data_IF_599189913843
#
_entry.id   IF_599189913843
#
_cell.length_a   1.000
_cell.length_b   1.000
_cell.length_c   1.000
_cell.angle_alpha   90.00
_cell.angle_beta   90.00
_cell.angle_gamma   90.00
#
_symmetry.space_group_name_H-M   'P 1'
#
loop_
_entity.id
_entity.type
_entity.pdbx_description
1 polymer ?
#
# COMPACT_ATOMS: atom_id res chain seq x y z
N UNK A 1 3.10 -30.68 -19.72
CA UNK A 1 3.65 -29.50 -18.15
C UNK A 1 4.52 -28.65 -18.59
N UNK A 2 4.43 -27.38 -17.94
CA UNK A 2 5.29 -25.66 -17.89
C UNK A 2 4.28 -25.14 -18.29
N UNK A 3 4.16 -24.26 -17.62
CA UNK A 3 3.55 -22.82 -17.29
C UNK A 3 2.70 -22.36 -15.87
N UNK A 4 3.50 -22.53 -14.84
CA UNK A 4 3.35 -22.16 -13.77
C UNK A 4 3.94 -20.91 -13.12
N UNK A 5 4.90 -20.37 -13.62
CA UNK A 5 5.91 -19.54 -13.09
C UNK A 5 5.60 -17.65 -13.27
N UNK A 6 4.23 -17.52 -13.07
CA UNK A 6 4.26 -15.90 -13.14
C UNK A 6 3.03 -15.80 -11.84
N UNK A 7 2.15 -16.79 -11.05
CA UNK A 7 1.49 -16.59 -10.13
C UNK A 7 2.58 -16.02 -8.72
N UNK A 8 3.58 -15.16 -9.06
CA UNK A 8 3.88 -14.39 -7.74
C UNK A 8 2.93 -13.68 -6.92
N UNK A 9 3.20 -13.51 -6.00
CA UNK A 9 2.44 -13.54 -5.10
C UNK A 9 1.48 -11.93 -4.39
N UNK A 10 0.38 -11.37 -5.70
CA UNK A 10 -0.68 -10.58 -4.66
C UNK A 10 -1.86 -11.07 -3.71
N UNK A 11 -1.12 -11.80 -3.03
CA UNK A 11 -1.70 -12.16 -1.85
C UNK A 11 -1.01 -12.13 -0.52
N UNK A 12 0.53 -12.04 -0.68
CA UNK A 12 0.88 -11.72 0.08
C UNK A 12 1.65 -10.32 0.96
N UNK A 13 0.79 -10.15 2.28
CA UNK A 13 0.67 -8.58 2.73
C UNK A 13 2.50 -8.22 2.53
N UNK A 14 3.82 -8.46 3.58
CA UNK A 14 4.38 -8.02 3.19
C UNK A 14 4.86 -7.84 2.28
N UNK A 15 4.63 -8.44 0.91
CA UNK A 15 5.18 -7.99 -0.16
C UNK A 15 4.50 -6.69 -0.73
N UNK A 16 2.91 -6.82 -0.39
CA UNK A 16 2.39 -5.36 -1.01
C UNK A 16 2.85 -4.23 0.07
N UNK A 17 3.28 -4.56 1.08
CA UNK A 17 3.52 -3.75 2.09
C UNK A 17 5.02 -2.74 1.41
N UNK A 18 5.80 -3.75 1.24
CA UNK A 18 7.27 -3.51 0.43
C UNK A 18 7.37 -2.79 -1.16
N UNK A 19 6.23 -3.13 -1.81
CA UNK A 19 5.81 -2.27 -3.04
C UNK A 19 5.50 -0.66 -2.70
N UNK A 20 4.41 -0.76 -1.93
CA UNK A 20 3.99 0.82 -1.94
C UNK A 20 5.19 1.57 -0.71
N UNK A 21 5.69 0.86 0.07
CA UNK A 21 7.01 1.75 0.23
C UNK A 21 7.97 1.69 -0.65
N UNK A 22 8.70 1.01 -1.79
CA UNK A 22 9.16 1.44 -2.85
C UNK A 22 8.14 2.20 -3.80
N UNK A 23 7.21 2.41 -3.97
CA UNK A 23 6.69 3.30 -4.72
C UNK A 23 6.51 4.58 -4.19
N UNK A 24 6.47 4.73 -2.79
CA UNK A 24 6.77 6.18 -1.82
C UNK A 24 7.54 6.66 -2.36
N UNK A 25 9.08 5.59 -2.02
CA UNK A 25 10.40 5.95 -2.38
C UNK A 25 11.03 6.37 -3.48
N UNK A 26 10.42 5.91 -4.52
CA UNK A 26 10.61 6.37 -5.84
C UNK A 26 10.03 7.70 -6.72
N UNK A 27 8.47 7.75 -6.01
CA UNK A 27 8.01 8.98 -5.95
C UNK A 27 8.93 10.18 -5.21
N UNK A 28 9.33 9.82 -4.08
CA UNK A 28 9.85 11.16 -2.88
C UNK A 28 11.48 11.15 -3.88
N UNK A 29 12.17 10.41 -3.93
CA UNK A 29 13.15 10.50 -5.02
C UNK A 29 13.40 11.93 -6.25
N UNK A 30 12.29 10.83 -7.04
CA UNK A 30 11.71 11.68 -8.02
C UNK A 30 11.43 13.26 -7.95
N UNK A 31 10.74 13.46 -7.09
CA UNK A 31 10.40 14.84 -6.75
C UNK A 31 11.63 15.38 -6.17
N UNK A 32 12.49 15.16 -5.53
CA UNK A 32 13.95 15.39 -5.26
C UNK A 32 14.48 15.52 -6.36
N UNK A 33 14.84 15.49 -7.34
CA UNK A 33 15.39 15.28 -8.81
C UNK A 33 14.43 16.82 -9.26
N UNK A 34 13.18 16.20 -9.15
CA UNK A 34 12.17 17.46 -10.44
C UNK A 34 12.44 18.56 -10.37
N UNK A 35 13.25 18.91 -9.10
CA UNK A 35 13.79 20.87 -8.89
C UNK A 35 14.51 21.51 -10.15
N UNK A 36 14.54 20.85 -11.31
CA UNK A 36 15.23 20.89 -13.06
C UNK A 36 14.29 21.73 -13.44
N UNK A 37 14.96 22.47 -14.50
CA UNK A 37 14.48 24.11 -15.60
C UNK A 37 13.39 22.88 -16.21
N UNK A 38 13.74 21.77 -17.12
CA UNK A 38 12.73 20.54 -17.34
C UNK A 38 11.62 20.12 -16.75
N UNK A 39 11.49 20.27 -15.50
CA UNK A 39 10.29 20.30 -14.69
C UNK A 39 8.72 19.55 -15.86
N UNK A 40 8.35 20.24 -16.74
CA UNK A 40 7.39 20.30 -17.40
C UNK A 40 7.33 19.03 -18.03
N UNK A 41 8.99 18.58 -18.60
CA UNK A 41 9.06 16.99 -19.57
C UNK A 41 8.53 15.95 -18.21
N UNK A 42 9.00 16.14 -16.96
CA UNK A 42 8.35 15.32 -15.78
C UNK A 42 6.70 15.15 -15.25
N UNK A 43 6.43 15.85 -16.31
CA UNK A 43 5.04 16.05 -15.73
C UNK A 43 4.54 14.72 -15.96
N UNK A 44 4.62 14.09 -17.44
CA UNK A 44 3.74 12.90 -17.16
C UNK A 44 4.09 11.66 -16.37
N UNK A 45 5.77 11.91 -15.65
CA UNK A 45 6.29 10.44 -15.52
C UNK A 45 5.98 10.81 -13.68
N UNK A 46 5.50 12.19 -12.90
CA UNK A 46 4.83 12.33 -11.69
C UNK A 46 3.74 12.00 -11.48
N UNK A 47 2.74 12.04 -12.93
CA UNK A 47 1.30 11.33 -12.46
C UNK A 47 1.25 9.55 -12.98
N UNK A 48 2.51 9.04 -13.38
CA UNK A 48 2.35 7.85 -13.34
C UNK A 48 2.92 6.70 -11.89
N UNK A 49 4.34 7.92 -11.33
CA UNK A 49 4.48 7.47 -10.15
C UNK A 49 3.30 7.31 -9.25
N UNK A 50 2.32 8.48 -9.07
CA UNK A 50 1.30 8.76 -7.98
C UNK A 50 -0.11 7.84 -8.85
N UNK A 51 0.36 7.51 -9.75
CA UNK A 51 -1.13 6.36 -10.35
C UNK A 51 -0.38 4.77 -9.70
N UNK A 52 0.95 4.55 -9.64
CA UNK A 52 1.56 3.16 -9.10
C UNK A 52 1.79 2.90 -7.58
N UNK A 53 1.75 4.41 -7.28
CA UNK A 53 1.24 4.62 -5.50
C UNK A 53 0.29 4.23 -5.44
N UNK A 54 -0.87 4.64 -5.82
CA UNK A 54 -2.49 4.68 -5.86
C UNK A 54 -3.04 3.11 -6.14
N UNK A 55 -1.89 2.23 -7.23
CA UNK A 55 -2.30 1.39 -7.28
C UNK A 55 -2.01 0.15 -6.52
N UNK A 56 -0.51 0.31 -6.07
CA UNK A 56 0.03 -0.26 -4.69
C UNK A 56 -0.83 -0.76 -3.70
N UNK A 57 -1.67 0.64 -3.50
CA UNK A 57 -2.24 0.79 -1.73
C UNK A 57 -3.31 0.38 -2.39
N UNK A 58 -3.64 0.51 -3.22
CA UNK A 58 -5.30 -0.51 -3.46
C UNK A 58 -5.15 -1.69 -3.67
N UNK A 59 -4.53 -2.29 -3.62
CA UNK A 59 -3.74 -4.00 -3.87
C UNK A 59 -3.66 -4.04 -2.27
N UNK A 60 -2.72 -3.67 -1.76
CA UNK A 60 -2.82 -3.51 -0.49
C UNK A 60 -4.59 -3.73 0.50
N UNK A 61 -4.93 -2.88 0.54
CA UNK A 61 -6.36 -2.29 0.77
C UNK A 61 -7.22 -3.88 0.72
N UNK A 62 -7.35 -4.43 -0.71
CA UNK A 62 -7.86 -5.75 -0.79
C UNK A 62 -7.26 -6.58 -0.54
N UNK A 63 -5.77 -6.95 -0.46
CA UNK A 63 -5.65 -8.03 -0.04
C UNK A 63 -5.82 -9.04 1.50
N UNK A 64 -6.68 -9.87 1.12
CA UNK A 64 -6.92 -10.31 2.47
C UNK A 64 -5.66 -10.76 3.31
N UNK A 65 -5.56 -11.21 4.51
CA UNK A 65 -4.51 -11.28 5.82
C UNK A 65 -5.25 -13.17 5.75
N UNK A 66 -4.07 -13.84 5.66
CA UNK A 66 -3.93 -15.15 5.32
C UNK A 66 -3.50 -15.51 7.34
N UNK A 67 -2.28 -14.95 7.48
CA UNK A 67 -2.12 -15.24 9.13
C UNK A 67 -2.57 -14.05 10.44
N UNK A 68 -2.70 -14.24 11.53
CA UNK A 68 -2.80 -13.21 12.46
C UNK A 68 -1.68 -11.84 12.25
N UNK A 69 -0.56 -12.37 11.95
CA UNK A 69 1.03 -11.48 11.84
C UNK A 69 0.61 -10.89 10.44
N UNK A 70 0.10 -10.80 9.60
CA UNK A 70 -0.45 -10.28 8.26
C UNK A 70 -1.22 -9.42 8.53
N UNK A 71 -2.31 -9.55 9.22
CA UNK A 71 -2.98 -8.72 9.80
C UNK A 71 -2.80 -7.76 10.36
N UNK A 72 -2.28 -7.79 11.34
CA UNK A 72 -1.62 -6.99 12.16
C UNK A 72 -0.37 -5.99 11.45
N UNK A 73 0.34 -6.65 10.52
CA UNK A 73 1.11 -5.92 9.61
C UNK A 73 0.40 -5.12 9.09
N UNK A 74 -0.76 -5.46 8.03
CA UNK A 74 -1.54 -4.52 7.19
C UNK A 74 -2.21 -3.52 8.08
N UNK A 75 -2.65 -3.43 9.81
CA UNK A 75 -2.79 -2.72 10.53
C UNK A 75 -2.09 -1.40 10.66
N UNK A 76 -1.25 -2.22 10.87
CA UNK A 76 0.08 -1.05 11.83
C UNK A 76 0.17 0.20 10.18
N UNK A 77 0.82 -0.72 8.82
CA UNK A 77 0.99 -0.32 7.97
C UNK A 77 -0.07 0.99 7.36
N UNK A 78 -1.46 0.55 7.43
CA UNK A 78 -2.21 1.48 6.94
C UNK A 78 -2.59 2.49 8.27
N UNK A 79 -2.24 2.12 9.28
CA UNK A 79 -2.10 3.29 10.42
C UNK A 79 -0.90 4.63 9.99
N UNK A 80 0.25 3.90 9.64
CA UNK A 80 1.43 4.74 9.51
C UNK A 80 1.18 5.48 7.92
N UNK A 81 0.23 5.39 6.85
CA UNK A 81 0.44 5.25 5.74
C UNK A 81 -1.20 7.17 5.67
N UNK A 82 -1.78 6.17 6.79
CA UNK A 82 -3.31 7.26 6.72
C UNK A 82 -2.45 8.50 7.39
N UNK A 83 -1.39 8.69 8.66
CA UNK A 83 -0.81 9.65 9.48
C UNK A 83 0.11 10.32 8.44
N UNK A 84 1.22 9.38 7.83
CA UNK A 84 2.36 10.28 7.12
C UNK A 84 1.62 11.05 5.94
N UNK A 85 0.02 11.31 6.01
CA UNK A 85 -0.51 11.88 4.88
C UNK A 85 -0.10 11.16 3.31
N UNK A 86 0.60 10.22 3.40
CA UNK A 86 1.19 9.51 2.23
C UNK A 86 0.22 9.34 1.12
N UNK A 87 -1.43 9.47 1.71
CA UNK A 87 -2.38 8.71 0.12
C UNK A 87 -3.87 9.01 0.84
N UNK A 88 -4.48 9.93 -0.30
CA UNK A 88 -6.05 10.35 -0.23
C UNK A 88 -6.39 8.91 -0.34
N UNK A 89 -6.73 8.65 1.21
CA UNK A 89 -7.43 7.10 1.10
C UNK A 89 -8.81 7.58 1.15
N UNK A 90 -9.69 7.04 0.18
CA UNK A 90 -11.44 7.31 0.32
C UNK A 90 -11.71 6.67 1.67
N UNK A 91 -13.07 7.05 2.01
CA UNK A 91 -14.02 6.42 3.03
C UNK A 91 -14.34 5.31 2.69
N UNK A 92 -14.60 4.40 1.11
CA UNK A 92 -14.77 3.19 0.78
C UNK A 92 -13.54 2.27 0.75
N UNK A 93 -12.75 3.16 0.36
CA UNK A 93 -11.59 2.19 0.85
C UNK A 93 -11.27 2.03 2.48
N UNK A 94 -11.30 3.01 3.15
CA UNK A 94 -11.08 2.45 4.41
C UNK A 94 -12.27 1.03 5.11
N UNK A 95 -13.35 1.01 4.96
CA UNK A 95 -14.71 0.41 4.61
C UNK A 95 -14.29 -1.08 4.74
N UNK A 96 -13.41 -0.89 3.29
CA UNK A 96 -12.79 -2.59 2.63
C UNK A 96 -11.93 -3.33 3.32
N UNK A 97 -10.72 -2.10 3.69
CA UNK A 97 -9.74 -2.35 4.68
C UNK A 97 -10.30 -3.01 6.43
N UNK A 98 -11.74 -2.00 6.49
CA UNK A 98 -11.65 -2.61 7.63
C UNK A 98 -12.41 -4.12 7.59
N UNK A 99 -12.97 -4.50 6.94
CA UNK A 99 -14.07 -5.58 6.26
C UNK A 99 -13.01 -6.53 6.22
N UNK A 100 -11.58 -6.77 5.73
CA UNK A 100 -10.83 -7.34 5.58
C UNK A 100 -10.15 -7.87 6.50
N UNK A 101 -9.88 -6.86 7.79
CA UNK A 101 -9.15 -7.23 9.23
C UNK A 101 -10.65 -7.47 10.40
N UNK A 102 -11.74 -7.63 9.85
CA UNK A 102 -12.66 -7.55 10.62
C UNK A 102 -12.69 -9.48 10.99
N UNK A 103 -12.60 -9.83 10.34
CA UNK A 103 -12.08 -11.64 10.32
C UNK A 103 -10.73 -11.68 11.23
N UNK A 104 -10.22 -11.17 11.68
CA UNK A 104 -8.85 -11.38 12.41
C UNK A 104 -9.30 -9.81 13.93
N UNK A 105 -10.35 -9.96 13.73
CA UNK A 105 -10.49 -8.94 14.96
C UNK A 105 -10.08 -8.92 16.42
N UNK A 106 -10.36 -10.57 16.80
CA UNK A 106 -9.81 -10.78 18.23
C UNK A 106 -8.48 -10.58 18.66
N UNK A 107 -7.53 -10.69 17.85
CA UNK A 107 -6.36 -10.43 17.42
C UNK A 107 -5.80 -9.00 17.61
N UNK A 108 -6.49 -7.97 16.94
CA UNK A 108 -6.03 -6.71 16.98
C UNK A 108 -6.58 -6.22 17.82
N UNK A 109 -7.66 -6.07 18.65
CA UNK A 109 -8.27 -5.52 19.79
C UNK A 109 -7.26 -5.25 20.89
N UNK A 110 -6.56 -6.01 20.92
CA UNK A 110 -5.58 -5.66 22.35
C UNK A 110 -4.52 -4.84 21.77
N UNK A 111 -4.43 -4.78 20.20
CA UNK A 111 -3.36 -3.89 19.92
C UNK A 111 -4.11 -2.37 19.53
N UNK A 112 -4.78 -2.06 19.85
CA UNK A 112 -5.75 -0.74 19.65
C UNK A 112 -5.92 -0.11 20.88
N UNK A 113 -6.42 -0.87 21.94
CA UNK A 113 -7.04 -0.91 23.23
C UNK A 113 -6.16 -0.33 24.08
N UNK A 114 -5.00 0.07 24.08
CA UNK A 114 -3.68 0.50 24.68
C UNK A 114 -3.36 2.09 24.59
#
# INVERSE_FOLDING_TARGET
MITSLFSQPADDISYAVQAHRRAVLTRKNFERSVNLPWSLFLYPARHIMRRREKQTLDALIRAQPKSNIDAEEKLLYLIAALTAQAANVDRSQIGTAIATLNAHKSVLYPLISK
#
